data_IF_929960003313
#
_entry.id   IF_929960003313
#
_cell.length_a   1.000
_cell.length_b   1.000
_cell.length_c   1.000
_cell.angle_alpha   90.00
_cell.angle_beta   90.00
_cell.angle_gamma   90.00
#
_symmetry.space_group_name_H-M   'P 1'
#
loop_
_entity.id
_entity.type
_entity.pdbx_description
1 polymer ?
#
# COMPACT_ATOMS: atom_id res chain seq x y z
N UNK A 1 8.46 -30.42 23.11
CA UNK A 1 8.47 -30.21 21.70
C UNK A 1 7.38 -29.00 20.89
N UNK A 2 7.65 -27.68 21.16
CA UNK A 2 6.60 -26.64 21.09
C UNK A 2 5.92 -26.97 19.35
N UNK A 3 4.97 -27.37 19.23
CA UNK A 3 4.57 -27.38 17.56
C UNK A 3 4.86 -25.95 17.01
N UNK A 4 5.29 -26.12 15.82
CA UNK A 4 5.25 -24.65 15.40
C UNK A 4 4.06 -24.40 14.47
N UNK A 5 3.93 -23.28 14.80
CA UNK A 5 2.51 -22.66 13.89
C UNK A 5 2.74 -22.08 12.34
N UNK A 6 3.61 -22.56 12.09
CA UNK A 6 3.94 -22.02 10.47
C UNK A 6 2.71 -22.48 9.59
N UNK A 7 1.96 -22.82 10.06
CA UNK A 7 0.70 -23.40 8.62
C UNK A 7 -0.31 -22.84 8.58
N UNK A 8 -0.70 -21.76 9.56
CA UNK A 8 -1.42 -20.81 9.56
C UNK A 8 -1.39 -19.17 8.75
N UNK A 9 0.31 -19.37 8.33
CA UNK A 9 0.74 -18.30 7.32
C UNK A 9 0.17 -18.52 6.15
N UNK A 10 0.40 -19.41 5.85
CA UNK A 10 0.28 -20.77 4.07
C UNK A 10 -1.09 -20.22 4.09
N UNK A 11 -1.97 -21.28 5.13
CA UNK A 11 -3.53 -20.84 4.79
C UNK A 11 -3.69 -19.72 4.26
N UNK A 12 -3.41 -18.26 4.78
CA UNK A 12 -4.15 -17.17 4.55
C UNK A 12 -3.43 -16.29 3.67
N UNK A 13 -2.28 -16.60 3.18
CA UNK A 13 -2.42 -16.13 1.71
C UNK A 13 -2.72 -16.73 0.10
N UNK A 14 -3.32 -18.21 0.42
CA UNK A 14 -3.61 -18.86 -0.53
C UNK A 14 -5.45 -18.05 -1.02
N UNK A 15 -5.63 -17.64 -0.12
CA UNK A 15 -7.54 -17.70 0.30
C UNK A 15 -7.94 -16.09 -1.08
N UNK A 16 -7.12 -15.73 -1.60
CA UNK A 16 -6.74 -14.49 -2.06
C UNK A 16 -6.73 -14.66 -4.09
N UNK A 17 -6.24 -15.56 -4.09
CA UNK A 17 -6.24 -16.10 -5.57
C UNK A 17 -7.27 -16.46 -6.44
N UNK A 18 -8.52 -17.13 -5.86
CA UNK A 18 -9.85 -17.39 -6.11
C UNK A 18 -10.48 -16.88 -7.41
N UNK A 19 -10.40 -15.59 -7.98
CA UNK A 19 -11.10 -15.25 -8.85
C UNK A 19 -10.52 -14.21 -10.11
N UNK A 20 -10.25 -15.25 -11.07
CA UNK A 20 -9.98 -14.58 -12.46
C UNK A 20 -10.74 -15.67 -13.42
N UNK A 21 -12.06 -15.52 -14.31
CA UNK A 21 -12.27 -16.40 -15.47
C UNK A 21 -12.28 -15.37 -16.84
N UNK A 22 -11.44 -16.00 -17.81
CA UNK A 22 -11.79 -15.77 -18.70
C UNK A 22 -12.72 -14.59 -19.89
N UNK A 23 -12.16 -13.76 -20.87
CA UNK A 23 -11.63 -14.49 -22.16
C UNK A 23 -10.53 -13.08 -22.96
N UNK A 24 -9.74 -13.71 -23.36
CA UNK A 24 -8.67 -13.04 -24.05
C UNK A 24 -8.78 -13.04 -25.60
N UNK A 25 -9.20 -12.01 -26.22
CA UNK A 25 -9.29 -11.61 -27.41
C UNK A 25 -8.32 -11.08 -28.06
N UNK A 26 -8.06 -11.17 -29.46
CA UNK A 26 -6.90 -11.06 -30.36
C UNK A 26 -6.58 -9.47 -30.63
N UNK A 27 -4.89 -9.42 -30.21
CA UNK A 27 -4.68 -7.86 -29.94
C UNK A 27 -4.78 -7.47 -31.30
N UNK A 28 -5.20 -6.53 -32.12
CA UNK A 28 -5.52 -5.83 -33.44
C UNK A 28 -3.95 -5.35 -33.78
N UNK A 29 -3.30 -5.69 -35.22
CA UNK A 29 -2.25 -5.14 -35.47
C UNK A 29 -2.30 -4.04 -36.26
N UNK A 30 -3.26 -2.92 -35.80
CA UNK A 30 -3.22 -1.38 -35.78
C UNK A 30 -2.56 -0.99 -34.84
N UNK A 31 -2.27 -1.67 -33.65
CA UNK A 31 -1.46 -0.83 -32.58
C UNK A 31 -0.20 -0.70 -32.63
N UNK A 32 0.61 -0.87 -33.92
CA UNK A 32 1.83 -0.47 -33.39
C UNK A 32 1.97 0.65 -34.49
N UNK A 33 2.06 1.26 -33.78
CA UNK A 33 2.23 3.06 -33.55
C UNK A 33 3.66 3.67 -33.97
N UNK A 34 4.27 4.15 -35.10
CA UNK A 34 5.21 4.54 -35.33
C UNK A 34 6.06 5.45 -34.63
N UNK A 35 7.38 5.28 -34.64
CA UNK A 35 8.54 5.93 -33.39
C UNK A 35 8.60 7.17 -33.87
N UNK A 36 8.31 8.29 -34.19
CA UNK A 36 8.40 9.44 -34.83
C UNK A 36 8.62 10.96 -33.91
N UNK A 37 9.71 10.74 -33.24
CA UNK A 37 10.20 11.90 -32.43
C UNK A 37 9.36 13.23 -32.17
N UNK A 38 8.25 13.39 -32.43
CA UNK A 38 7.10 14.74 -31.95
C UNK A 38 6.00 14.54 -30.88
N UNK A 39 7.41 14.12 -29.92
CA UNK A 39 6.08 14.33 -28.67
C UNK A 39 5.33 15.84 -28.19
N UNK A 40 4.01 16.08 -28.06
CA UNK A 40 3.53 17.03 -28.12
C UNK A 40 3.75 17.23 -26.61
N UNK A 41 4.04 19.02 -26.76
CA UNK A 41 3.92 19.28 -25.31
C UNK A 41 2.95 19.34 -24.05
N UNK A 42 3.12 18.27 -23.24
CA UNK A 42 2.18 17.57 -22.34
C UNK A 42 1.65 18.98 -21.51
N UNK A 43 0.56 18.88 -21.24
CA UNK A 43 -0.13 19.59 -20.43
C UNK A 43 -0.14 19.03 -18.89
N UNK A 44 0.49 19.65 -18.10
CA UNK A 44 0.36 19.02 -16.51
C UNK A 44 -0.43 18.66 -16.00
N UNK A 45 -0.79 17.92 -15.34
CA UNK A 45 -1.45 17.10 -14.53
C UNK A 45 -2.45 18.32 -13.81
N UNK A 46 -3.30 18.16 -14.13
CA UNK A 46 -4.34 18.90 -13.02
C UNK A 46 -6.24 18.34 -12.42
N UNK A 47 -6.22 18.93 -11.07
CA UNK A 47 -7.17 18.01 -10.53
C UNK A 47 -7.87 19.30 -9.88
N UNK A 48 -9.14 19.38 -9.77
CA UNK A 48 -9.55 21.00 -9.38
C UNK A 48 -11.24 20.66 -9.42
N UNK A 49 -12.02 21.51 -8.01
CA UNK A 49 -13.52 21.52 -8.30
C UNK A 49 -13.89 22.58 -7.14
N UNK A 50 -14.86 23.43 -7.10
CA UNK A 50 -15.58 24.40 -6.88
C UNK A 50 -16.66 23.47 -5.94
N UNK A 51 -16.59 24.20 -4.99
CA UNK A 51 -17.56 23.99 -3.33
C UNK A 51 -18.11 25.19 -2.40
N UNK A 52 -19.23 25.69 -1.89
CA UNK A 52 -18.98 26.77 -1.61
C UNK A 52 -18.45 28.30 -2.63
N UNK A 53 -17.87 29.11 -1.56
CA UNK A 53 -16.89 29.96 -1.78
C UNK A 53 -15.00 29.72 -2.09
N UNK A 54 -14.84 28.28 -2.32
CA UNK A 54 -13.60 28.06 -2.87
C UNK A 54 -13.37 27.08 -4.36
N UNK A 55 -12.57 27.22 -4.61
CA UNK A 55 -11.71 26.27 -5.43
C UNK A 55 -10.76 25.75 -4.79
N UNK A 56 -11.14 24.39 -5.16
CA UNK A 56 -9.96 22.92 -3.91
C UNK A 56 -9.06 22.72 -5.66
N UNK A 57 -7.88 22.85 -5.75
CA UNK A 57 -6.80 22.37 -6.65
C UNK A 57 -6.01 21.33 -5.89
N UNK A 58 -5.70 20.17 -6.06
CA UNK A 58 -4.75 18.88 -5.72
C UNK A 58 -3.52 19.83 -6.20
N UNK A 59 -2.50 19.60 -5.14
CA UNK A 59 -0.87 19.46 -4.57
C UNK A 59 -0.43 18.37 -5.77
N UNK A 60 -1.39 17.20 -5.35
CA UNK A 60 -1.17 15.80 -6.28
C UNK A 60 -1.81 15.11 -6.54
N UNK A 61 -2.09 14.05 -7.61
CA UNK A 61 -3.23 13.09 -7.80
C UNK A 61 -2.17 11.74 -8.17
N UNK A 62 -3.15 10.96 -8.28
CA UNK A 62 -2.72 9.29 -8.30
C UNK A 62 -4.14 9.13 -8.93
N UNK A 63 -4.02 8.05 -9.62
CA UNK A 63 -5.09 7.10 -10.36
C UNK A 63 -5.09 5.89 -10.59
N UNK A 64 -5.86 5.09 -10.19
CA UNK A 64 -6.28 3.56 -10.36
C UNK A 64 -7.29 3.34 -11.63
N UNK A 65 -6.58 2.27 -12.50
CA UNK A 65 -7.32 1.77 -13.21
C UNK A 65 -7.66 0.27 -13.38
N UNK A 66 -8.12 -0.39 -12.71
CA UNK A 66 -8.20 -2.13 -12.78
C UNK A 66 -9.24 -2.79 -11.87
N UNK A 67 -9.17 -3.99 -12.21
CA UNK A 67 -10.13 -4.88 -10.85
C UNK A 67 -11.44 -4.72 -11.29
N UNK A 68 -11.82 -3.71 -12.31
CA UNK A 68 -13.49 -3.10 -13.02
C UNK A 68 -13.36 -1.82 -12.40
N UNK A 69 -12.37 -1.78 -11.95
CA UNK A 69 -12.66 -0.42 -11.58
C UNK A 69 -11.26 0.94 -11.90
N UNK A 70 -12.40 2.24 -11.74
CA UNK A 70 -11.41 3.30 -12.14
C UNK A 70 -11.05 4.48 -10.26
N UNK A 71 -10.15 4.47 -9.95
CA UNK A 71 -10.09 5.39 -8.79
C UNK A 71 -9.03 6.51 -8.85
N UNK A 72 -9.65 7.88 -8.58
CA UNK A 72 -9.30 9.12 -8.90
C UNK A 72 -9.12 10.12 -8.06
N UNK A 73 -7.60 9.98 -7.27
CA UNK A 73 -7.37 10.80 -5.59
C UNK A 73 -6.96 12.31 -6.26
N UNK A 74 -7.48 13.13 -5.60
CA UNK A 74 -6.36 14.39 -5.54
C UNK A 74 -6.19 15.13 -4.07
N UNK A 75 -5.03 14.91 -4.06
CA UNK A 75 -4.61 15.86 -2.44
C UNK A 75 -4.44 16.91 -2.29
N UNK A 76 -4.75 17.84 -1.51
CA UNK A 76 -4.28 19.57 -1.29
C UNK A 76 -3.88 19.73 -0.17
N UNK A 77 -2.98 20.66 0.84
CA UNK A 77 -2.28 20.90 1.36
C UNK A 77 -1.72 20.07 2.28
N UNK A 78 -0.99 20.50 3.92
CA UNK A 78 -0.32 19.88 4.45
C UNK A 78 -1.60 18.75 5.58
N UNK A 79 -2.59 18.72 5.71
CA UNK A 79 -3.63 18.20 6.23
C UNK A 79 -4.33 17.23 5.77
N UNK A 80 -4.11 16.38 4.53
CA UNK A 80 -4.61 15.21 3.84
C UNK A 80 -5.62 15.10 3.42
N UNK A 81 -6.05 16.67 3.46
CA UNK A 81 -7.26 17.41 2.31
C UNK A 81 -7.25 16.26 1.12
N UNK A 82 -8.42 15.49 1.11
CA UNK A 82 -8.62 15.22 -0.78
C UNK A 82 -9.85 14.47 -0.93
N UNK A 83 -10.01 14.50 -2.50
CA UNK A 83 -10.93 14.27 -2.90
C UNK A 83 -10.69 12.50 -3.53
N UNK A 84 -11.69 11.22 -3.00
CA UNK A 84 -11.67 9.89 -3.95
C UNK A 84 -12.42 10.39 -4.59
N UNK A 85 -12.63 9.71 -5.86
CA UNK A 85 -13.84 8.89 -7.03
C UNK A 85 -13.35 7.75 -7.39
N UNK A 86 -14.15 6.57 -7.13
CA UNK A 86 -14.45 5.38 -7.68
C UNK A 86 -15.41 5.02 -8.79
N UNK A 87 -15.11 4.88 -9.88
CA UNK A 87 -16.46 4.36 -10.99
C UNK A 87 -16.30 2.74 -10.93
N UNK A 88 -16.39 2.29 -10.55
CA UNK A 88 -16.94 0.54 -11.24
C UNK A 88 -16.72 0.08 -12.93
N UNK A 89 -16.09 1.31 -13.71
CA UNK A 89 -15.70 1.08 -15.00
C UNK A 89 -14.59 0.61 -15.33
N UNK A 90 -13.55 0.43 -16.74
CA UNK A 90 -12.59 0.80 -16.76
C UNK A 90 -12.60 2.03 -18.24
N UNK A 91 -13.91 1.79 -18.73
CA UNK A 91 -13.85 2.50 -20.14
C UNK A 91 -13.87 3.71 -19.50
N UNK A 92 -14.26 4.40 -21.22
CA UNK A 92 -14.54 5.67 -21.09
C UNK A 92 -16.45 5.98 -21.02
N UNK A 93 -16.59 6.69 -20.41
CA UNK A 93 -17.96 7.14 -20.42
C UNK A 93 -18.50 8.06 -19.64
N UNK A 94 -20.04 8.06 -19.16
CA UNK A 94 -20.39 8.94 -18.32
C UNK A 94 -21.05 8.16 -16.97
N UNK A 95 -20.90 7.96 -16.04
CA UNK A 95 -21.06 7.39 -15.43
C UNK A 95 -21.91 8.08 -13.75
N UNK A 96 -23.01 8.00 -13.30
CA UNK A 96 -23.74 8.51 -12.11
C UNK A 96 -24.15 7.46 -11.54
N UNK A 97 -23.89 6.16 -10.77
CA UNK A 97 -23.17 5.27 -9.98
C UNK A 97 -22.09 5.13 -9.86
N UNK A 98 -21.22 6.71 -8.52
CA UNK A 98 -19.74 6.42 -8.59
C UNK A 98 -20.06 6.57 -6.83
N UNK A 99 -19.10 5.95 -6.57
CA UNK A 99 -18.36 6.80 -5.05
C UNK A 99 -17.98 7.85 -5.22
N UNK A 100 -18.34 8.72 -4.88
CA UNK A 100 -17.19 10.32 -4.44
C UNK A 100 -17.19 10.95 -3.12
N UNK A 101 -15.93 10.85 -2.48
CA UNK A 101 -15.85 11.53 -1.11
C UNK A 101 -15.02 12.71 -1.28
N UNK A 102 -15.40 13.66 -0.42
CA UNK A 102 -14.45 14.99 -0.02
C UNK A 102 -13.98 14.38 1.34
N UNK A 103 -13.17 14.59 1.56
CA UNK A 103 -12.28 14.45 3.07
C UNK A 103 -11.59 15.72 3.74
N UNK A 104 -11.70 16.69 4.02
CA UNK A 104 -11.25 17.91 5.08
C UNK A 104 -10.16 17.68 5.74
N UNK A 105 -9.69 16.69 5.80
CA UNK A 105 -7.89 16.30 6.48
C UNK A 105 -8.64 16.32 8.05
N UNK A 106 -8.44 17.27 8.71
CA UNK A 106 -8.44 17.55 10.01
C UNK A 106 -9.64 16.84 11.05
N UNK A 107 -10.88 15.88 10.45
CA UNK A 107 -11.57 15.31 11.05
C UNK A 107 -11.93 14.14 10.24
N UNK A 108 -12.33 12.77 11.20
CA UNK A 108 -12.76 11.75 10.65
C UNK A 108 -13.77 11.85 9.31
N UNK A 109 -14.96 12.89 9.70
CA UNK A 109 -15.72 13.44 8.65
C UNK A 109 -15.63 14.11 7.69
N UNK A 110 -15.95 13.07 6.57
CA UNK A 110 -16.13 13.73 5.05
C UNK A 110 -17.23 13.55 4.31
N UNK A 111 -17.38 14.05 3.13
CA UNK A 111 -18.79 14.64 2.54
C UNK A 111 -18.73 13.07 1.53
N UNK A 112 -20.49 12.80 1.29
CA UNK A 112 -19.89 11.85 0.26
C UNK A 112 -21.08 12.14 -0.27
N UNK A 113 -21.20 11.67 -1.91
CA UNK A 113 -22.34 11.76 -2.54
C UNK A 113 -23.27 11.01 -2.26
N UNK A 114 -23.78 10.03 -1.74
CA UNK A 114 -24.74 9.24 -0.81
C UNK A 114 -25.84 9.99 -0.07
N UNK A 115 -27.11 10.69 -0.36
CA UNK A 115 -27.98 11.34 0.21
C UNK A 115 -28.48 10.48 1.32
N UNK A 116 -29.01 10.96 2.74
CA UNK A 116 -29.52 10.10 3.76
C UNK A 116 -30.40 8.88 3.16
N UNK A 117 -30.72 8.83 1.99
CA UNK A 117 -31.90 8.12 1.32
C UNK A 117 -31.09 6.87 1.02
N UNK A 118 -29.37 6.92 0.89
CA UNK A 118 -28.57 5.50 0.53
C UNK A 118 -28.38 5.95 -1.78
N UNK A 119 -28.79 7.20 -1.95
CA UNK A 119 -29.13 7.39 -3.44
C UNK A 119 -27.96 7.79 -3.08
N UNK A 120 -27.20 7.79 -4.50
CA UNK A 120 -25.80 8.43 -5.12
C UNK A 120 -26.48 9.32 -5.88
N UNK A 121 -25.62 10.79 -5.71
CA UNK A 121 -25.84 11.69 -6.60
C UNK A 121 -24.73 12.48 -7.65
N UNK A 122 -25.14 13.46 -8.09
CA UNK A 122 -23.89 13.73 -9.22
C UNK A 122 -23.19 12.41 -10.15
N UNK A 123 -22.63 12.92 -11.04
CA UNK A 123 -21.77 12.22 -12.33
C UNK A 123 -20.39 12.09 -12.55
N UNK A 124 -19.87 11.18 -12.76
CA UNK A 124 -18.62 11.36 -13.65
C UNK A 124 -18.45 11.15 -15.10
N UNK A 125 -17.31 12.30 -15.61
CA UNK A 125 -17.12 11.73 -17.45
C UNK A 125 -16.04 11.53 -17.38
N UNK A 126 -15.62 9.98 -18.10
CA UNK A 126 -14.46 10.05 -18.36
C UNK A 126 -13.96 10.23 -19.82
N UNK A 127 -13.36 11.50 -20.15
CA UNK A 127 -13.33 11.51 -21.52
C UNK A 127 -12.53 10.69 -21.79
N UNK A 128 -10.98 10.85 -21.96
CA UNK A 128 -9.99 9.85 -22.55
C UNK A 128 -9.17 9.07 -21.10
N UNK A 129 -9.05 7.94 -21.54
CA UNK A 129 -7.73 6.53 -20.73
C UNK A 129 -6.96 6.84 -22.19
N UNK A 130 -5.78 7.59 -21.46
CA UNK A 130 -4.35 7.56 -22.83
C UNK A 130 -3.35 6.47 -22.45
N UNK A 131 -3.61 5.14 -22.98
CA UNK A 131 -3.20 4.21 -22.55
C UNK A 131 -1.31 4.06 -22.93
N UNK A 132 -1.19 4.72 -24.11
CA UNK A 132 0.57 4.96 -24.08
C UNK A 132 1.36 6.03 -23.00
N UNK A 133 0.58 7.08 -23.05
CA UNK A 133 0.90 7.80 -21.91
C UNK A 133 0.63 7.56 -19.59
N UNK A 134 -0.35 6.76 -19.95
CA UNK A 134 -0.97 6.36 -18.84
C UNK A 134 -2.03 7.32 -18.03
N UNK A 135 -2.54 8.07 -18.66
CA UNK A 135 -3.03 9.39 -18.08
C UNK A 135 -4.64 8.96 -18.54
N UNK A 136 -5.56 9.83 -17.40
CA UNK A 136 -7.08 9.62 -17.35
C UNK A 136 -7.60 11.41 -17.40
N UNK A 137 -8.60 11.63 -18.19
CA UNK A 137 -8.94 12.89 -18.05
C UNK A 137 -10.68 12.85 -18.38
N UNK A 138 -11.44 13.58 -17.52
CA UNK A 138 -12.74 14.01 -17.06
C UNK A 138 -13.14 14.79 -16.28
N UNK A 139 -14.16 14.77 -16.20
CA UNK A 139 -15.13 16.34 -15.27
C UNK A 139 -16.00 14.94 -14.09
N UNK A 140 -16.38 16.07 -13.01
CA UNK A 140 -17.73 15.25 -11.72
C UNK A 140 -17.99 16.62 -11.22
N UNK A 141 -18.93 16.62 -10.71
CA UNK A 141 -19.97 17.10 -10.19
C UNK A 141 -20.99 16.23 -8.91
N UNK A 142 -20.89 16.81 -7.98
CA UNK A 142 -21.56 16.51 -6.61
C UNK A 142 -22.70 16.97 -6.11
N UNK A 143 -23.63 16.14 -5.34
CA UNK A 143 -24.02 16.75 -4.11
C UNK A 143 -23.55 15.93 -2.71
N UNK A 144 -22.66 16.67 -1.92
CA UNK A 144 -22.02 15.79 -0.84
C UNK A 144 -23.00 16.18 0.33
N UNK A 145 -23.11 15.25 0.79
CA UNK A 145 -23.76 14.90 2.67
C UNK A 145 -22.85 14.86 3.45
N UNK A 146 -22.75 15.23 4.68
CA UNK A 146 -21.96 15.24 5.79
C UNK A 146 -21.71 13.67 6.29
N UNK A 147 -21.14 12.57 6.18
CA UNK A 147 -20.64 11.50 6.81
C UNK A 147 -21.31 11.36 8.52
N UNK A 148 -21.96 11.94 8.91
CA UNK A 148 -22.35 12.04 10.69
C UNK A 148 -24.21 12.89 10.13
N UNK A 149 -25.24 11.80 10.13
CA UNK A 149 -26.12 12.60 10.09
C UNK A 149 -26.53 13.30 11.18
N UNK A 150 -26.24 13.08 12.49
CA UNK A 150 -26.20 13.52 13.66
C UNK A 150 -26.64 14.66 14.12
N UNK A 151 -25.02 15.30 13.21
CA UNK A 151 -24.83 16.46 13.32
C UNK A 151 -25.44 17.67 12.38
N UNK A 152 -26.48 16.81 11.29
CA UNK A 152 -27.61 17.95 10.87
C UNK A 152 -26.81 19.03 9.60
N UNK A 153 -25.93 18.51 9.15
CA UNK A 153 -25.01 20.08 8.72
C UNK A 153 -25.73 19.88 6.73
N UNK A 154 -24.87 21.04 6.73
CA UNK A 154 -26.01 21.28 5.42
C UNK A 154 -25.16 20.83 4.27
N UNK A 155 -25.84 20.37 3.32
CA UNK A 155 -25.19 19.88 2.12
C UNK A 155 -24.66 20.53 1.45
N UNK A 156 -23.55 20.46 0.63
CA UNK A 156 -22.54 21.27 -0.38
C UNK A 156 -22.89 20.69 -1.55
N UNK A 157 -22.77 21.81 -2.32
CA UNK A 157 -22.62 21.51 -3.51
C UNK A 157 -21.25 21.25 -4.32
N UNK A 158 -21.11 20.49 -5.23
CA UNK A 158 -19.76 20.26 -6.11
C UNK A 158 -19.31 20.36 -7.32
N UNK A 159 -18.89 21.45 -7.74
CA UNK A 159 -19.40 21.89 -8.76
C UNK A 159 -17.65 22.02 -9.67
N UNK A 160 -17.91 22.20 -10.94
CA UNK A 160 -16.98 22.32 -12.16
C UNK A 160 -15.48 21.64 -12.01
N UNK A 161 -16.17 20.30 -10.84
CA UNK A 161 -14.96 19.31 -10.78
C UNK A 161 -13.86 19.50 -12.35
N UNK A 162 -12.76 18.89 -12.07
CA UNK A 162 -12.30 18.20 -13.53
C UNK A 162 -11.14 18.13 -12.92
N UNK A 163 -10.25 16.45 -13.87
CA UNK A 163 -9.48 15.97 -13.52
C UNK A 163 -8.44 15.66 -15.27
N UNK A 164 -7.53 16.39 -15.27
CA UNK A 164 -6.53 16.35 -16.75
C UNK A 164 -5.66 15.80 -16.92
N UNK A 165 -5.10 15.02 -17.27
CA UNK A 165 -4.11 13.71 -17.26
C UNK A 165 -3.00 13.80 -16.20
N UNK A 166 -4.56 12.78 -15.01
CA UNK A 166 -3.98 12.32 -14.29
C UNK A 166 -3.22 11.30 -15.18
N UNK A 167 -1.77 10.68 -14.16
CA UNK A 167 -1.11 9.58 -14.58
C UNK A 167 -1.95 8.46 -13.56
N UNK A 168 -2.50 7.46 -14.19
CA UNK A 168 -2.43 5.61 -13.37
C UNK A 168 -1.91 4.79 -13.75
N UNK A 169 -1.40 3.96 -12.10
CA UNK A 169 -1.61 2.86 -12.57
C UNK A 169 -2.57 1.99 -12.82
N UNK A 170 -2.29 1.19 -13.39
CA UNK A 170 -3.32 0.04 -13.45
C UNK A 170 -2.51 -0.92 -12.35
N UNK A 171 -3.24 -1.82 -11.71
CA UNK A 171 -2.85 -3.13 -11.65
C UNK A 171 -1.99 -3.37 -12.61
N UNK A 172 -0.44 -4.43 -12.18
CA UNK A 172 0.06 -4.54 -13.15
C UNK A 172 -0.73 -5.35 -14.83
N UNK A 173 -0.86 -5.39 -15.45
CA UNK A 173 -1.77 -5.39 -16.38
C UNK A 173 -1.07 -6.74 -16.71
N UNK A 174 -1.19 -7.98 -16.02
CA UNK A 174 -0.18 -9.59 -16.49
C UNK A 174 0.16 -9.04 -17.97
N UNK A 175 1.20 -9.22 -17.93
CA UNK A 175 1.41 -9.31 -19.38
C UNK A 175 1.11 -9.79 -20.26
N UNK A 176 0.63 -8.92 -21.19
CA UNK A 176 -0.70 -9.88 -22.38
C UNK A 176 0.49 -10.83 -22.73
N UNK A 177 -0.21 -12.17 -22.54
CA UNK A 177 0.55 -13.45 -22.36
C UNK A 177 1.87 -13.55 -22.10
N UNK A 178 3.11 -13.24 -22.41
CA UNK A 178 4.02 -14.47 -22.21
C UNK A 178 3.58 -15.37 -21.44
N UNK A 179 3.69 -16.51 -21.68
CA UNK A 179 2.91 -17.72 -20.70
C UNK A 179 3.72 -17.74 -19.39
N UNK A 180 3.19 -17.31 -18.34
CA UNK A 180 3.65 -17.33 -17.19
C UNK A 180 3.54 -18.56 -16.61
N UNK A 181 4.54 -19.00 -16.34
CA UNK A 181 5.44 -20.69 -16.32
C UNK A 181 6.15 -21.05 -14.75
N UNK A 182 5.32 -21.88 -14.27
CA UNK A 182 5.39 -22.46 -13.19
C UNK A 182 6.06 -23.77 -13.14
N UNK A 183 7.45 -24.25 -12.94
CA UNK A 183 7.24 -25.98 -13.16
C UNK A 183 8.61 -26.40 -12.34
N UNK A 184 7.84 -27.69 -11.65
CA UNK A 184 9.61 -28.72 -10.91
C UNK A 184 9.67 -29.73 -11.68
N UNK A 185 10.00 -30.42 -11.58
CA UNK A 185 10.40 -31.93 -11.51
C UNK A 185 10.57 -32.47 -10.32
N UNK A 186 9.77 -33.57 -9.76
CA UNK A 186 10.01 -34.56 -9.43
C UNK A 186 9.34 -35.66 -8.99
N UNK A 187 9.95 -36.83 -8.62
CA UNK A 187 9.27 -38.53 -9.02
C UNK A 187 9.64 -38.78 -10.49
N UNK A 188 10.49 -38.19 -11.17
CA UNK A 188 10.71 -38.63 -12.78
C UNK A 188 9.22 -38.32 -13.36
N UNK A 189 8.33 -37.28 -12.76
CA UNK A 189 7.56 -36.67 -13.18
C UNK A 189 7.56 -34.97 -13.06
N UNK A 190 6.98 -33.99 -14.22
CA UNK A 190 6.97 -32.38 -13.95
C UNK A 190 5.62 -32.12 -13.42
N UNK A 191 5.74 -31.37 -12.65
CA UNK A 191 4.74 -29.99 -12.33
C UNK A 191 5.00 -29.40 -12.89
N UNK A 192 3.77 -29.08 -13.58
CA UNK A 192 3.39 -27.39 -14.32
C UNK A 192 2.30 -27.17 -13.57
N UNK A 193 1.68 -25.72 -12.87
CA UNK A 193 1.34 -25.14 -12.34
C UNK A 193 -0.19 -24.64 -13.52
N UNK A 194 -1.41 -24.72 -13.11
CA UNK A 194 -2.66 -24.17 -14.08
C UNK A 194 -2.41 -22.71 -13.45
N UNK A 195 -2.03 -22.41 -12.74
CA UNK A 195 -2.01 -20.92 -11.80
C UNK A 195 -1.05 -21.05 -11.12
N UNK A 196 -0.71 -19.71 -11.22
CA UNK A 196 1.06 -19.17 -10.46
C UNK A 196 0.69 -17.46 -10.11
N UNK A 197 1.22 -17.17 -8.99
CA UNK A 197 1.37 -16.02 -8.75
C UNK A 197 1.98 -15.50 -7.72
N UNK A 198 1.99 -14.11 -7.26
CA UNK A 198 3.98 -14.26 -6.46
C UNK A 198 3.47 -12.52 -5.70
N UNK A 199 3.76 -12.51 -4.65
CA UNK A 199 3.64 -11.06 -3.65
C UNK A 199 4.74 -10.53 -3.39
N UNK A 200 5.73 -9.35 -3.32
CA UNK A 200 6.53 -8.98 -3.17
C UNK A 200 6.19 -7.65 -2.33
N UNK A 201 7.51 -7.35 -1.10
CA UNK A 201 6.40 -6.39 0.10
C UNK A 201 7.73 -6.30 0.72
N UNK A 202 7.74 -5.49 1.76
CA UNK A 202 8.65 -5.33 2.99
C UNK A 202 9.98 -5.90 3.05
N UNK A 203 10.74 -6.33 1.68
CA UNK A 203 11.90 -6.93 1.87
C UNK A 203 11.81 -8.53 1.25
N UNK A 204 10.43 -8.95 1.09
CA UNK A 204 10.28 -9.97 1.08
C UNK A 204 9.65 -10.75 -0.30
N UNK A 205 9.71 -12.00 -0.77
CA UNK A 205 8.86 -12.49 -1.83
C UNK A 205 8.41 -13.97 -1.40
N UNK A 206 7.21 -13.88 -1.89
CA UNK A 206 6.28 -15.30 -2.45
C UNK A 206 6.00 -15.60 -3.55
N UNK A 207 6.49 -17.08 -3.52
CA UNK A 207 6.00 -17.12 -5.46
C UNK A 207 5.26 -18.47 -5.11
N UNK A 208 4.18 -19.19 -5.86
CA UNK A 208 3.46 -20.00 -5.81
C UNK A 208 3.27 -20.52 -7.01
N UNK A 209 3.08 -21.65 -7.22
CA UNK A 209 2.12 -22.55 -8.29
C UNK A 209 1.17 -23.70 -8.05
N UNK A 210 -0.27 -23.47 -8.32
CA UNK A 210 -1.07 -24.68 -7.79
C UNK A 210 -1.04 -25.55 -9.47
N UNK A 211 -1.26 -26.59 -9.26
CA UNK A 211 -1.30 -27.80 -10.21
C UNK A 211 -2.92 -28.31 -9.97
N UNK A 212 -3.76 -27.88 -11.12
CA UNK A 212 -5.53 -28.58 -11.03
C UNK A 212 -6.38 -27.88 -10.28
N UNK A 213 -7.39 -28.28 -9.82
CA UNK A 213 -8.43 -27.96 -8.97
C UNK A 213 -8.58 -28.34 -7.70
N UNK A 214 -7.56 -29.48 -7.36
CA UNK A 214 -7.46 -29.93 -6.01
C UNK A 214 -6.51 -29.19 -4.85
N UNK A 215 -5.73 -28.23 -5.09
CA UNK A 215 -4.62 -27.40 -4.36
C UNK A 215 -3.26 -27.83 -4.31
N UNK A 216 -3.04 -28.88 -5.42
CA UNK A 216 -1.78 -29.25 -5.03
C UNK A 216 -0.68 -28.42 -5.41
N UNK A 217 0.07 -27.81 -4.86
CA UNK A 217 1.28 -26.73 -4.89
C UNK A 217 2.11 -26.89 -4.64
N UNK A 218 3.31 -25.50 -4.81
CA UNK A 218 4.58 -25.79 -4.79
C UNK A 218 5.22 -24.37 -4.61
N UNK A 219 5.36 -23.71 -3.12
CA UNK A 219 5.51 -22.61 -3.01
C UNK A 219 6.70 -21.83 -2.29
N UNK A 220 7.22 -20.75 -2.76
CA UNK A 220 8.89 -20.69 -2.19
C UNK A 220 8.31 -19.16 -1.40
N UNK A 221 9.18 -19.14 -0.07
CA UNK A 221 9.29 -17.41 0.40
C UNK A 221 10.96 -17.34 0.42
N UNK A 222 10.95 -16.16 0.75
CA UNK A 222 12.18 -15.80 0.45
C UNK A 222 12.77 -13.96 1.22
N UNK A 223 13.51 -14.04 2.19
CA UNK A 223 13.91 -12.96 2.82
C UNK A 223 14.80 -12.32 2.01
N UNK A 224 14.48 -10.88 1.23
CA UNK A 224 15.46 -10.58 0.73
C UNK A 224 15.31 -10.75 -0.89
N UNK A 225 14.31 -11.17 -1.14
CA UNK A 225 14.31 -11.63 -2.42
C UNK A 225 13.74 -10.79 -3.49
N UNK A 226 13.69 -9.50 -3.13
CA UNK A 226 13.67 -7.95 -4.29
C UNK A 226 14.86 -7.81 -5.12
N UNK A 227 15.57 -8.43 -5.69
CA UNK A 227 16.85 -8.26 -6.16
C UNK A 227 17.21 -9.55 -7.36
N UNK A 228 17.92 -9.77 -8.05
CA UNK A 228 18.66 -10.41 -8.81
C UNK A 228 19.37 -10.95 -7.79
N UNK A 229 19.45 -12.38 -7.51
CA UNK A 229 20.33 -13.04 -6.97
C UNK A 229 20.28 -14.67 -6.77
N UNK A 230 21.02 -15.31 -5.95
CA UNK A 230 20.90 -16.76 -5.46
C UNK A 230 20.73 -16.33 -4.13
N UNK A 231 19.64 -17.52 -3.51
CA UNK A 231 19.58 -17.03 -1.79
C UNK A 231 19.39 -18.47 -1.91
N UNK A 232 20.24 -19.15 -1.14
CA UNK A 232 20.30 -20.39 0.11
C UNK A 232 19.40 -20.20 1.46
N UNK A 233 18.62 -19.23 1.78
CA UNK A 233 18.11 -19.38 2.86
C UNK A 233 16.09 -19.44 2.84
N UNK A 234 15.79 -19.35 0.99
CA UNK A 234 14.61 -20.02 0.90
C UNK A 234 13.89 -21.06 1.97
N UNK A 235 12.81 -20.74 2.09
CA UNK A 235 11.67 -21.46 2.36
C UNK A 235 10.81 -22.23 1.59
N UNK A 236 10.39 -23.51 1.09
CA UNK A 236 10.33 -23.96 -0.05
C UNK A 236 9.02 -25.21 0.60
N UNK A 237 8.16 -25.14 0.30
CA UNK A 237 7.00 -26.33 0.33
C UNK A 237 6.25 -26.91 -0.63
N UNK A 238 6.00 -28.31 -0.26
CA UNK A 238 4.60 -29.09 -1.49
C UNK A 238 3.99 -29.54 -0.76
N UNK A 239 2.88 -29.15 -1.19
CA UNK A 239 1.48 -30.10 -0.61
C UNK A 239 0.68 -30.37 -1.51
N UNK A 240 0.54 -31.87 -1.35
CA UNK A 240 -0.33 -32.41 -2.40
C UNK A 240 -1.65 -31.99 -2.21
N UNK A 241 -2.45 -31.57 -2.05
CA UNK A 241 -3.76 -31.01 -2.13
C UNK A 241 -4.55 -29.81 -0.56
N UNK A 242 -5.69 -29.66 -1.40
CA UNK A 242 -6.14 -28.47 -0.14
C UNK A 242 -5.95 -29.27 1.48
N UNK A 243 -6.70 -30.03 1.67
CA UNK A 243 -6.82 -31.18 2.84
C UNK A 243 -5.72 -31.88 3.10
N UNK A 244 -4.65 -31.87 2.95
CA UNK A 244 -3.58 -32.60 3.36
C UNK A 244 -3.04 -31.48 4.64
N UNK A 245 -3.62 -32.39 5.98
CA UNK A 245 -2.66 -32.10 7.55
C UNK A 245 -1.13 -31.92 7.00
N UNK A 246 -0.13 -32.53 6.07
CA UNK A 246 1.26 -32.50 6.27
C UNK A 246 1.41 -32.16 4.63
N UNK A 247 3.42 -31.67 4.33
CA UNK A 247 3.89 -31.53 3.65
C UNK A 247 5.37 -31.90 3.61
N UNK A 248 5.29 -31.13 2.29
CA UNK A 248 7.39 -31.48 2.36
C UNK A 248 7.68 -30.08 2.06
N UNK A 249 8.81 -30.07 3.32
CA UNK A 249 9.72 -28.78 3.53
C UNK A 249 10.97 -28.69 3.56
N UNK A 250 11.84 -28.03 3.08
CA UNK A 250 13.08 -27.88 3.42
C UNK A 250 13.79 -27.64 4.19
N UNK A 251 13.03 -28.27 5.25
CA UNK A 251 13.44 -28.07 7.04
C UNK A 251 14.94 -27.66 7.20
N UNK A 252 15.94 -27.83 6.42
CA UNK A 252 17.41 -28.08 6.84
C UNK A 252 17.78 -26.83 5.84
N UNK A 253 17.77 -26.15 5.30
CA UNK A 253 17.30 -25.40 3.96
C UNK A 253 18.50 -25.60 2.82
N UNK A 254 18.01 -27.14 2.60
CA UNK A 254 18.63 -27.98 1.28
C UNK A 254 18.05 -27.72 0.04
N UNK A 255 18.22 -26.05 -0.03
CA UNK A 255 17.29 -25.76 -1.42
C UNK A 255 18.36 -24.52 -1.97
N UNK A 256 18.09 -24.33 -3.18
CA UNK A 256 18.31 -22.80 -3.77
C UNK A 256 17.49 -22.26 -4.54
N UNK A 257 17.22 -20.94 -4.32
CA UNK A 257 16.55 -20.03 -4.97
C UNK A 257 17.16 -19.26 -6.03
N UNK A 258 16.83 -18.84 -7.47
CA UNK A 258 18.11 -17.78 -8.36
C UNK A 258 16.85 -17.16 -8.69
N UNK A 259 17.42 -15.57 -8.25
CA UNK A 259 16.14 -14.80 -8.81
C UNK A 259 17.07 -14.18 -10.27
N UNK A 260 16.65 -14.46 -11.45
CA UNK A 260 16.87 -14.05 -12.72
C UNK A 260 16.33 -12.27 -13.25
N UNK A 261 15.14 -12.30 -13.09
CA UNK A 261 14.28 -10.84 -13.23
C UNK A 261 13.73 -10.40 -12.38
N UNK A 262 13.72 -9.36 -11.93
CA UNK A 262 12.30 -8.33 -11.23
C UNK A 262 12.39 -7.58 -12.15
N UNK A 263 10.76 -7.50 -12.50
CA UNK A 263 10.22 -6.26 -14.18
C UNK A 263 9.56 -5.50 -12.94
N UNK A 264 10.23 -4.19 -12.57
CA UNK A 264 9.33 -3.27 -12.28
C UNK A 264 8.40 -2.84 -12.93
N UNK A 265 8.38 -2.59 -14.33
CA UNK A 265 7.11 -2.15 -14.72
C UNK A 265 6.01 -3.02 -14.79
N UNK A 266 6.42 -4.20 -15.59
CA UNK A 266 5.29 -5.10 -15.85
C UNK A 266 5.42 -5.64 -14.64
N UNK A 267 5.35 -5.73 -13.55
CA UNK A 267 5.29 -6.49 -11.72
C UNK A 267 5.50 -8.01 -12.05
N UNK A 268 6.79 -8.73 -12.94
CA UNK A 268 6.77 -10.01 -13.26
C UNK A 268 8.60 -10.26 -12.21
N UNK A 269 7.86 -11.55 -11.59
CA UNK A 269 8.89 -11.79 -11.21
C UNK A 269 9.73 -13.29 -11.84
N UNK A 270 11.14 -13.32 -12.43
CA UNK A 270 11.27 -14.83 -12.97
C UNK A 270 12.31 -15.36 -12.56
N UNK A 271 13.27 -16.95 -12.48
CA UNK A 271 14.08 -17.54 -11.79
C UNK A 271 13.75 -19.07 -11.80
N UNK A 272 14.77 -19.62 -11.28
CA UNK A 272 15.17 -20.94 -11.12
C UNK A 272 14.72 -21.40 -9.54
N UNK A 273 14.57 -22.61 -8.83
CA UNK A 273 15.14 -23.10 -7.59
C UNK A 273 14.98 -24.81 -7.97
N UNK A 274 15.45 -24.97 -7.00
CA UNK A 274 15.80 -26.31 -6.34
C UNK A 274 15.66 -26.94 -5.05
N UNK A 275 15.29 -28.08 -4.32
CA UNK A 275 15.06 -28.01 -2.70
C UNK A 275 15.13 -29.63 -2.59
N UNK A 276 15.26 -30.36 -1.76
CA UNK A 276 14.88 -31.68 -0.76
C UNK A 276 13.53 -31.24 0.07
N UNK A 277 12.84 -31.89 -0.03
CA UNK A 277 11.96 -31.70 0.97
C UNK A 277 11.72 -32.89 1.63
N UNK A 278 11.26 -32.76 2.81
CA UNK A 278 11.46 -33.46 3.97
C UNK A 278 9.87 -33.47 4.77
N UNK A 279 9.08 -34.51 4.35
CA UNK A 279 7.86 -34.94 4.92
C UNK A 279 7.75 -34.30 6.34
N UNK A 280 6.69 -33.48 6.81
CA UNK A 280 6.55 -32.80 8.44
C UNK A 280 6.29 -33.81 9.23
N UNK A 281 5.15 -34.97 8.63
CA UNK A 281 5.04 -35.87 9.62
C UNK A 281 6.23 -37.38 9.64
N UNK A 282 6.88 -37.03 10.33
CA UNK A 282 8.27 -37.95 10.64
C UNK A 282 8.50 -38.93 11.24
N UNK A 283 6.96 -39.25 11.90
CA UNK A 283 6.63 -40.50 12.19
C UNK A 283 6.00 -41.53 11.20
N UNK A 284 5.47 -41.12 9.94
CA UNK A 284 5.21 -41.73 8.89
C UNK A 284 6.42 -42.33 7.93
N UNK A 285 7.70 -41.76 8.50
CA UNK A 285 8.76 -42.55 7.98
C UNK A 285 8.79 -42.72 6.27
N UNK A 286 7.99 -41.31 5.63
CA UNK A 286 7.91 -40.80 4.22
C UNK A 286 9.48 -40.69 4.01
N UNK A 287 10.10 -41.00 2.62
CA UNK A 287 11.16 -41.14 2.05
C UNK A 287 11.14 -39.00 1.62
N UNK A 288 12.10 -38.41 1.49
CA UNK A 288 12.48 -37.25 1.24
C UNK A 288 12.22 -37.32 -0.52
N UNK A 289 11.95 -36.30 -0.77
CA UNK A 289 11.61 -36.13 -2.45
C UNK A 289 12.64 -34.69 -2.70
N UNK A 290 12.85 -35.03 -4.26
CA UNK A 290 14.07 -33.69 -4.44
C UNK A 290 13.43 -33.37 -5.43
N UNK A 291 13.46 -31.81 -5.65
CA UNK A 291 12.56 -31.07 -6.13
C UNK A 291 13.75 -30.43 -7.16
N UNK A 292 13.77 -30.69 -8.17
CA UNK A 292 14.88 -30.46 -9.19
C UNK A 292 14.20 -29.44 -10.47
N UNK A 293 15.23 -28.88 -11.13
CA UNK A 293 14.78 -28.05 -12.58
C UNK A 293 13.42 -27.55 -12.53
N UNK A 294 13.74 -26.54 -11.12
CA UNK A 294 12.38 -25.79 -11.01
C UNK A 294 12.27 -24.46 -11.53
N UNK A 295 11.56 -23.83 -12.46
CA UNK A 295 11.39 -22.70 -13.22
C UNK A 295 10.04 -21.87 -12.74
N UNK A 296 10.32 -20.59 -12.89
CA UNK A 296 9.33 -19.89 -12.68
C UNK A 296 9.58 -18.70 -13.10
N UNK A 297 8.72 -18.17 -14.41
CA UNK A 297 9.03 -17.18 -15.48
C UNK A 297 8.07 -16.41 -16.10
N UNK A 298 8.18 -15.59 -15.86
CA UNK A 298 7.10 -14.02 -15.61
C UNK A 298 5.83 -14.16 -14.85
N UNK A 299 6.39 -14.82 -13.18
CA UNK A 299 5.56 -14.75 -12.80
C UNK A 299 4.58 -13.99 -12.34
N UNK A 300 3.25 -13.04 -12.29
CA UNK A 300 2.78 -11.60 -11.84
C UNK A 300 2.97 -11.70 -10.57
N UNK A 301 3.52 -10.38 -10.13
CA UNK A 301 3.19 -10.35 -8.90
C UNK A 301 2.75 -9.06 -8.30
N UNK A 302 2.19 -9.25 -7.15
CA UNK A 302 1.28 -8.02 -6.39
C UNK A 302 1.99 -7.37 -5.52
N UNK A 303 2.10 -5.97 -5.65
CA UNK A 303 2.97 -5.26 -4.44
C UNK A 303 2.23 -5.34 -3.38
N UNK A 304 2.72 -6.19 -1.92
CA UNK A 304 2.27 -5.35 -0.68
C UNK A 304 2.48 -4.07 -0.30
N UNK A 305 1.96 -3.25 -1.01
CA UNK A 305 1.95 -1.61 -0.67
C UNK A 305 2.12 -1.33 0.30
N UNK A 306 2.92 -1.58 1.51
CA UNK A 306 3.00 -0.74 2.64
C UNK A 306 3.09 0.54 2.37
N UNK A 307 1.78 1.35 2.85
CA UNK A 307 1.85 2.77 2.09
C UNK A 307 3.17 3.27 3.01
N UNK A 308 3.71 4.13 2.22
CA UNK A 308 4.70 4.70 2.70
C UNK A 308 5.00 5.50 4.14
N UNK A 309 5.87 5.41 5.11
CA UNK A 309 5.71 6.03 6.15
C UNK A 309 5.62 7.54 5.80
N UNK A 310 4.86 8.35 6.49
CA UNK A 310 5.28 9.73 6.41
C UNK A 310 5.01 10.54 7.40
N UNK A 311 5.85 11.16 7.62
CA UNK A 311 5.76 12.44 8.68
C UNK A 311 6.14 13.90 8.43
N UNK A 312 5.51 15.06 8.54
CA UNK A 312 5.46 16.25 8.10
C UNK A 312 5.39 16.95 9.25
N UNK A 313 5.84 18.32 9.16
CA UNK A 313 5.91 19.40 10.42
C UNK A 313 5.83 20.90 9.55
N UNK A 314 5.49 21.61 10.45
CA UNK A 314 6.37 23.33 10.16
C UNK A 314 6.43 23.79 11.35
N UNK A 315 8.27 23.80 11.46
CA UNK A 315 9.26 24.62 12.19
C UNK A 315 9.17 26.02 12.22
N UNK A 316 8.98 26.76 13.13
CA UNK A 316 9.24 28.39 12.55
C UNK A 316 8.88 28.97 11.55
N UNK A 317 7.68 28.12 10.98
CA UNK A 317 6.75 28.90 9.87
C UNK A 317 7.40 28.03 8.34
N UNK A 318 8.50 27.26 8.93
CA UNK A 318 9.21 26.66 7.60
C UNK A 318 8.35 25.40 7.73
N UNK A 319 8.05 24.91 6.70
CA UNK A 319 7.22 23.54 6.28
C UNK A 319 8.77 22.99 6.05
N UNK A 320 8.65 21.20 6.57
CA UNK A 320 9.62 20.30 6.49
C UNK A 320 8.96 19.03 6.03
N UNK A 321 9.38 18.67 5.11
CA UNK A 321 8.75 17.31 4.41
C UNK A 321 10.37 16.45 5.03
N UNK A 322 9.98 15.11 5.55
CA UNK A 322 10.82 14.42 6.13
C UNK A 322 10.56 13.00 5.01
N UNK A 323 12.52 13.11 4.24
CA UNK A 323 12.04 11.54 3.52
C UNK A 323 11.94 9.94 4.58
N UNK A 324 11.71 8.88 3.98
CA UNK A 324 11.47 8.29 4.23
C UNK A 324 12.51 7.47 5.20
N UNK A 325 13.78 7.96 4.84
CA UNK A 325 15.19 7.43 5.09
C UNK A 325 15.21 7.99 6.34
N UNK A 326 14.53 9.51 7.22
CA UNK A 326 14.55 10.10 8.32
C UNK A 326 13.51 10.06 8.96
N UNK A 327 12.72 8.96 8.57
CA UNK A 327 11.77 8.71 9.30
C UNK A 327 12.35 7.12 10.22
N UNK A 328 11.89 7.07 11.88
CA UNK A 328 12.58 5.88 12.67
C UNK A 328 10.55 5.68 13.36
N UNK A 329 10.52 4.37 12.90
CA UNK A 329 9.48 4.10 13.60
C UNK A 329 9.63 2.53 15.09
N UNK A 330 9.77 2.94 16.06
CA UNK A 330 10.26 1.45 16.76
C UNK A 330 9.41 1.64 18.08
N UNK A 331 9.08 0.22 18.28
CA UNK A 331 8.23 0.00 19.82
C UNK A 331 9.17 -0.16 20.83
N UNK A 332 8.93 0.97 21.58
CA UNK A 332 10.09 1.04 23.16
C UNK A 332 9.34 0.32 24.08
N UNK A 333 10.19 0.20 25.10
CA UNK A 333 9.70 -0.55 26.31
C UNK A 333 8.21 -0.13 26.68
N UNK A 334 7.31 -1.20 27.02
CA UNK A 334 6.22 -0.75 27.85
C UNK A 334 5.22 0.12 26.70
N UNK A 335 5.08 -1.14 25.70
CA UNK A 335 4.07 -0.86 24.69
C UNK A 335 4.16 0.31 24.07
N UNK A 336 5.17 1.34 23.91
CA UNK A 336 5.27 2.84 23.51
C UNK A 336 5.62 2.78 21.82
N UNK A 337 5.08 3.33 20.90
CA UNK A 337 5.39 3.62 19.54
C UNK A 337 6.21 4.90 19.82
N UNK A 338 7.44 5.04 18.99
CA UNK A 338 8.27 6.49 18.83
C UNK A 338 8.63 6.28 17.39
N UNK A 339 7.78 7.61 17.05
CA UNK A 339 7.97 7.95 15.73
C UNK A 339 9.32 9.09 15.74
N UNK A 340 10.02 9.68 14.86
CA UNK A 340 10.90 10.60 14.95
C UNK A 340 11.10 10.88 13.43
N UNK A 341 11.08 12.03 12.93
CA UNK A 341 11.44 12.75 11.82
C UNK A 341 12.42 13.36 12.51
N UNK A 342 13.52 13.27 11.19
CA UNK A 342 14.98 13.61 11.23
C UNK A 342 14.87 15.36 10.08
N UNK A 343 15.21 16.49 10.61
CA UNK A 343 15.25 17.13 8.92
C UNK A 343 16.40 18.26 9.47
N UNK A 344 17.91 18.13 8.41
CA UNK A 344 18.66 19.32 8.91
C UNK A 344 19.32 19.19 10.19
N UNK A 345 19.35 17.58 10.72
CA UNK A 345 19.85 17.43 11.96
C UNK A 345 19.06 18.14 13.53
N UNK A 346 18.18 18.30 12.82
CA UNK A 346 16.93 19.00 13.69
C UNK A 346 15.50 17.45 13.84
N UNK A 347 15.36 17.26 15.50
CA UNK A 347 14.38 16.03 15.28
C UNK A 347 13.26 16.02 16.31
N UNK A 348 11.98 15.66 15.59
CA UNK A 348 11.05 15.58 16.35
C UNK A 348 10.72 14.45 16.63
N UNK A 349 10.45 14.11 17.97
CA UNK A 349 9.98 12.68 18.49
C UNK A 349 8.66 12.78 19.15
N UNK A 350 8.07 11.16 18.73
CA UNK A 350 6.56 11.78 19.35
C UNK A 350 6.72 10.27 19.82
N UNK A 351 5.63 9.83 21.11
CA UNK A 351 5.30 8.82 22.13
C UNK A 351 3.61 8.75 21.90
N UNK A 352 3.67 7.42 21.96
CA UNK A 352 2.15 6.77 21.68
C UNK A 352 2.10 5.80 22.21
N UNK A 353 1.32 5.69 22.96
CA UNK A 353 0.94 4.06 23.77
C UNK A 353 0.33 3.34 22.11
N UNK A 354 0.65 2.16 22.41
CA UNK A 354 0.12 1.29 21.12
C UNK A 354 -1.55 0.87 21.53
N UNK A 355 -1.70 1.35 22.52
CA UNK A 355 -3.05 1.06 22.93
C UNK A 355 -3.86 2.41 23.13
N UNK A 356 -2.99 3.02 22.21
CA UNK A 356 -4.50 4.68 22.31
C UNK A 356 -4.96 5.00 21.21
N UNK A 357 -6.32 4.51 21.38
CA UNK A 357 -7.65 4.69 20.89
C UNK A 357 -7.62 5.99 20.10
N UNK A 358 -8.11 6.24 18.52
CA UNK A 358 -8.13 7.74 18.11
C UNK A 358 -8.93 8.79 19.42
N UNK A 359 -8.26 9.70 18.97
CA UNK A 359 -9.22 10.54 19.57
C UNK A 359 -8.02 12.31 19.96
N UNK A 360 -8.49 13.07 20.89
CA UNK A 360 -7.55 14.63 21.33
C UNK A 360 -6.69 14.36 22.85
N UNK A 361 -5.73 14.40 22.51
CA UNK A 361 -4.82 13.95 23.55
C UNK A 361 -3.80 15.75 23.60
N UNK A 362 -3.05 15.75 24.90
CA UNK A 362 -2.00 16.41 24.99
C UNK A 362 -0.68 16.14 25.70
N UNK A 363 0.14 16.63 24.97
CA UNK A 363 1.50 15.93 25.35
C UNK A 363 1.84 15.90 27.20
N UNK A 364 2.60 15.13 27.83
CA UNK A 364 2.75 15.60 29.10
C UNK A 364 4.37 15.24 29.44
N UNK A 365 5.31 15.91 29.77
CA UNK A 365 6.23 15.62 30.24
C UNK A 365 6.45 14.30 31.40
N UNK A 366 6.21 13.93 30.96
CA UNK A 366 6.15 12.74 32.34
C UNK A 366 6.61 11.47 31.61
N UNK A 367 7.69 10.65 32.27
CA UNK A 367 7.92 8.89 31.55
C UNK A 367 7.28 7.85 31.15
N UNK A 368 6.21 8.17 32.16
CA UNK A 368 4.53 7.41 32.04
C UNK A 368 3.11 7.97 31.38
N UNK A 369 3.52 8.52 30.88
CA UNK A 369 2.12 9.61 30.14
C UNK A 369 2.13 8.47 29.14
N UNK A 370 0.87 8.49 28.26
CA UNK A 370 0.33 7.82 27.50
C UNK A 370 0.99 8.77 25.93
N UNK A 371 1.18 9.74 26.04
CA UNK A 371 1.27 10.91 25.00
C UNK A 371 2.88 11.72 25.29
N UNK A 372 3.57 11.91 24.54
CA UNK A 372 4.39 13.12 24.86
C UNK A 372 5.31 12.82 23.99
N UNK A 373 6.02 14.34 23.77
CA UNK A 373 6.95 14.62 22.35
C UNK A 373 7.99 15.22 23.21
N UNK A 374 9.22 15.10 21.99
CA UNK A 374 10.58 16.01 22.09
C UNK A 374 10.97 16.48 21.01
N UNK A 375 11.89 17.62 21.40
CA UNK A 375 12.47 17.90 20.32
C UNK A 375 13.51 18.54 20.31
N UNK A 376 14.65 17.99 19.21
CA UNK A 376 15.70 18.57 19.64
C UNK A 376 16.38 18.88 18.66
N UNK A 377 17.07 20.07 18.91
CA UNK A 377 17.68 21.03 17.80
C UNK A 377 19.12 21.11 16.99
N UNK A 378 19.46 21.33 15.96
CA UNK A 378 20.82 21.05 15.29
C UNK A 378 22.19 21.21 16.31
N UNK A 379 21.90 21.72 17.27
CA UNK A 379 23.00 21.96 18.61
C UNK A 379 22.45 20.66 19.40
N UNK A 380 22.23 19.96 18.83
CA UNK A 380 22.10 18.52 19.64
C UNK A 380 21.33 18.48 21.06
N UNK A 381 20.24 19.43 21.26
CA UNK A 381 19.86 19.97 22.67
C UNK A 381 18.28 20.07 22.48
N UNK A 382 17.71 18.40 23.62
CA UNK A 382 16.68 18.16 23.54
C UNK A 382 16.10 18.68 24.54
N UNK A 383 14.51 19.39 24.39
CA UNK A 383 13.69 19.78 24.89
C UNK A 383 12.46 18.91 25.24
N UNK A 384 12.12 17.93 26.15
CA UNK A 384 10.57 17.47 26.64
C UNK A 384 9.41 18.36 26.36
N UNK A 385 8.76 17.98 25.57
CA UNK A 385 7.44 18.95 25.58
C UNK A 385 6.49 18.85 26.76
N UNK A 386 5.80 19.83 26.85
CA UNK A 386 4.42 19.90 27.60
C UNK A 386 3.48 20.66 27.89
N UNK A 387 2.36 20.49 27.09
CA UNK A 387 1.46 21.23 26.34
C UNK A 387 1.57 20.75 25.07
N UNK A 388 0.58 21.18 24.02
CA UNK A 388 0.31 21.15 22.97
C UNK A 388 -0.86 20.12 22.41
N UNK A 389 -1.06 19.76 21.00
CA UNK A 389 -2.10 18.95 21.06
C UNK A 389 -1.51 17.51 20.36
N UNK A 390 -2.14 16.55 20.01
CA UNK A 390 -2.01 15.43 19.52
C UNK A 390 -3.27 15.01 19.10
N UNK A 391 -3.53 14.61 18.10
CA UNK A 391 -4.62 13.89 17.72
C UNK A 391 -4.63 12.51 16.50
N UNK A 392 -5.29 11.15 17.19
CA UNK A 392 -4.96 10.29 16.62
C UNK A 392 -6.08 9.98 16.01
N UNK A 393 -6.20 10.10 14.34
CA UNK A 393 -6.87 10.02 13.28
C UNK A 393 -7.43 8.50 13.45
N UNK A 394 -6.12 7.75 13.16
CA UNK A 394 -6.16 6.09 13.43
C UNK A 394 -5.38 5.25 14.24
N UNK A 395 -5.83 4.08 14.88
CA UNK A 395 -4.61 3.26 15.06
C UNK A 395 -5.15 1.85 14.99
N UNK A 396 -4.64 1.22 14.38
CA UNK A 396 -5.07 -0.38 13.49
C UNK A 396 -4.31 -1.47 14.45
N UNK A 397 -3.16 -0.84 15.26
CA UNK A 397 -2.37 -1.89 15.97
C UNK A 397 -0.93 -2.31 15.28
N UNK A 398 -1.37 -1.91 13.98
CA UNK A 398 -0.12 -2.02 12.62
C UNK A 398 0.45 -0.79 12.53
N UNK A 399 -0.54 0.02 12.45
CA UNK A 399 -0.31 1.63 11.61
C UNK A 399 -1.08 2.59 12.45
N UNK A 400 -0.14 3.85 12.82
CA UNK A 400 -0.84 4.73 13.16
C UNK A 400 -0.51 5.98 12.56
N UNK A 401 -2.21 6.77 13.07
CA UNK A 401 -2.01 8.27 11.52
C UNK A 401 -3.00 9.37 12.84
N UNK A 402 -2.02 10.52 12.48
CA UNK A 402 -2.03 11.56 13.54
C UNK A 402 -2.22 12.87 13.16
N UNK A 403 -2.13 13.98 13.74
CA UNK A 403 -1.19 15.23 13.73
C UNK A 403 -1.25 16.21 14.96
N UNK A 404 -0.43 16.98 15.15
CA UNK A 404 0.52 17.73 16.67
C UNK A 404 0.56 18.65 16.05
N UNK A 405 0.83 19.85 17.15
CA UNK A 405 1.47 21.11 17.40
C UNK A 405 1.44 21.50 18.89
N UNK A 406 2.68 21.93 18.84
CA UNK A 406 3.08 21.87 20.50
C UNK A 406 4.85 23.43 19.99
N UNK A 407 4.43 24.27 21.47
CA UNK A 407 5.64 25.20 21.54
C UNK A 407 6.99 24.34 21.81
N UNK A 408 7.90 24.41 21.72
CA UNK A 408 9.42 24.31 22.53
C UNK A 408 9.66 25.13 23.28
N UNK A 409 9.63 24.90 24.52
CA UNK A 409 10.93 26.31 26.00
C UNK A 409 11.54 26.14 26.34
N UNK A 410 12.59 26.84 26.44
CA UNK A 410 13.39 26.96 27.35
C UNK A 410 13.45 26.43 28.96
N UNK A 411 14.40 26.40 29.70
CA UNK A 411 13.75 26.62 31.26
C UNK A 411 13.10 27.67 31.59
N UNK A 412 13.40 28.75 30.92
CA UNK A 412 12.68 29.75 31.21
C UNK A 412 11.27 29.92 31.33
N UNK A 413 10.89 28.93 30.25
CA UNK A 413 9.67 28.95 30.36
C UNK A 413 9.56 29.73 28.54
N UNK A 414 10.48 30.19 27.87
CA UNK A 414 10.27 31.29 26.78
C UNK A 414 10.08 30.30 25.60
N UNK A 415 8.85 30.58 24.71
CA UNK A 415 9.17 30.02 23.41
C UNK A 415 10.30 30.43 22.86
N UNK A 416 10.85 29.46 22.06
CA UNK A 416 11.72 28.87 21.53
C UNK A 416 12.15 28.54 19.97
N UNK A 417 11.15 27.78 19.87
CA UNK A 417 10.47 27.10 18.50
C UNK A 417 8.98 27.01 18.60
N UNK A 418 8.34 26.92 17.30
CA UNK A 418 6.99 26.91 17.48
C UNK A 418 6.40 25.45 15.99
N UNK A 419 6.31 24.50 16.54
CA UNK A 419 5.41 23.43 15.97
C UNK A 419 4.32 23.32 15.57
N UNK A 420 3.92 23.21 14.03
CA UNK A 420 2.89 23.63 13.43
C UNK A 420 2.28 22.45 12.28
N UNK A 421 1.43 22.01 12.28
CA UNK A 421 0.75 21.37 11.30
C UNK A 421 1.49 20.55 11.01
N UNK A 422 1.81 19.72 12.10
CA UNK A 422 2.54 18.48 12.21
C UNK A 422 1.56 17.21 11.72
N UNK A 423 1.70 16.47 11.25
CA UNK A 423 1.61 14.90 10.38
C UNK A 423 2.12 14.10 11.04
N UNK A 424 1.85 12.41 10.75
CA UNK A 424 2.33 11.62 10.72
C UNK A 424 1.42 10.07 10.09
N UNK A 425 2.06 9.43 9.32
CA UNK A 425 0.80 8.06 8.93
C UNK A 425 2.32 6.75 8.94
N UNK A 426 2.23 5.97 9.61
CA UNK A 426 3.59 5.41 9.98
C UNK A 426 2.99 4.01 10.42
N UNK A 427 3.53 2.70 9.76
CA UNK A 427 3.57 1.14 10.19
C UNK A 427 4.42 1.06 11.53
N UNK A 428 4.02 0.19 12.19
CA UNK A 428 4.66 0.45 13.59
C UNK A 428 4.60 -1.48 14.22
N UNK A 429 4.02 -2.42 13.32
CA UNK A 429 4.26 -3.41 13.89
C UNK A 429 5.82 -4.19 13.32
N UNK A 430 5.98 -4.63 14.46
CA UNK A 430 7.94 -5.58 14.28
C UNK A 430 8.30 -6.96 14.49
#
# INVERSE_FOLDING_TARGET
MKRMRILSIFMVLFTLMGVVSCQTEPVDPLLLVDDSDDEPVQTPANFQVDFGERTFVADSTVAYLGDGEIVIKGYAGNFGENFTITVPATTTGTYTVTNITYDPGVNPNYYSNINPANVPTGSVTIYSIDTARRTITGIFSFTGYYSLPAENLPSIAFTNGSFTNIAYTAPPVNPGPGTSLFSVQFDGQTFVASEAGASMGAGTLAVGGIRGTNGETVAIYLEGGNDVGTYTNAVMSYVTDDDADNSYVNADNTGTVVITAVDEVNHTVSGTFNFVGIYTDTAAGLPNITFTNGVFENIPYDIEQSDPDLFGATVDGTANTYAPADIIVVNAQEDIVFIRGTHTNETIGIYVKETTVPGTYVFVNSINANTRASYTTAAGVTYNINGGSLVITENTGTRIKGTFSFDVKNEAGAVIHTVTAGSFDVEYDF
#
